data_IF_610969189273
#
_entry.id   IF_610969189273
#
_cell.length_a   1.000
_cell.length_b   1.000
_cell.length_c   1.000
_cell.angle_alpha   90.00
_cell.angle_beta   90.00
_cell.angle_gamma   90.00
#
_symmetry.space_group_name_H-M   'P 1'
#
loop_
_entity.id
_entity.type
_entity.pdbx_description
1 polymer ?
#
# COMPACT_ATOMS: atom_id res chain seq x y z
N UNK A 1 -3.63 27.76 -10.47
CA UNK A 1 -4.44 28.21 -9.48
C UNK A 1 -5.77 27.88 -10.21
N UNK A 2 -7.00 27.53 -9.52
CA UNK A 2 -7.76 26.93 -9.88
C UNK A 2 -9.20 27.93 -9.58
N UNK A 3 -9.73 28.92 -10.29
CA UNK A 3 -10.52 29.95 -10.23
C UNK A 3 -12.10 28.79 -9.80
N UNK A 4 -13.03 29.42 -8.83
CA UNK A 4 -14.34 28.55 -8.59
C UNK A 4 -15.12 29.97 -8.39
N UNK A 5 -16.29 30.07 -9.17
CA UNK A 5 -17.12 30.85 -9.46
C UNK A 5 -18.50 30.40 -9.32
N UNK A 6 -19.50 30.93 -8.42
CA UNK A 6 -20.43 30.65 -8.10
C UNK A 6 -21.12 30.85 -9.15
N UNK A 7 -22.24 30.14 -9.63
CA UNK A 7 -23.30 30.45 -10.30
C UNK A 7 -22.70 31.49 -11.66
N UNK A 8 -21.83 31.18 -12.23
CA UNK A 8 -21.62 31.97 -13.55
C UNK A 8 -22.35 32.16 -14.49
N UNK A 9 -22.58 33.05 -15.22
CA UNK A 9 -23.32 33.25 -16.27
C UNK A 9 -22.43 33.04 -17.55
N UNK A 10 -22.73 32.04 -17.78
CA UNK A 10 -22.61 31.28 -19.19
C UNK A 10 -23.75 30.19 -19.11
N UNK A 11 -24.01 29.77 -20.34
CA UNK A 11 -25.04 28.48 -20.96
C UNK A 11 -25.28 27.38 -20.65
N UNK A 12 -24.09 27.08 -20.71
CA UNK A 12 -23.76 25.51 -19.50
C UNK A 12 -24.39 25.51 -18.36
N UNK A 13 -24.21 26.67 -17.79
CA UNK A 13 -24.06 26.88 -16.38
C UNK A 13 -26.04 26.89 -16.08
N UNK A 14 -26.32 27.65 -17.02
CA UNK A 14 -28.13 27.58 -16.67
C UNK A 14 -28.41 26.49 -17.32
N UNK A 15 -27.70 25.47 -18.24
CA UNK A 15 -28.55 24.13 -18.44
C UNK A 15 -28.38 23.04 -17.76
N UNK A 16 -27.34 23.08 -16.78
CA UNK A 16 -26.74 22.60 -15.66
C UNK A 16 -28.12 22.63 -14.24
N UNK A 17 -28.44 23.98 -14.66
CA UNK A 17 -29.33 24.21 -13.64
C UNK A 17 -30.87 23.55 -13.74
N UNK A 18 -31.14 24.11 -14.80
CA UNK A 18 -32.37 23.45 -15.17
C UNK A 18 -32.61 21.98 -15.26
N UNK A 19 -31.39 21.53 -15.64
CA UNK A 19 -31.64 20.11 -15.54
C UNK A 19 -31.71 19.20 -14.19
N UNK A 20 -30.80 20.33 -13.27
CA UNK A 20 -30.56 19.78 -12.32
C UNK A 20 -32.43 19.75 -10.59
N UNK A 21 -32.96 20.84 -11.84
CA UNK A 21 -34.07 21.04 -11.36
C UNK A 21 -35.06 19.85 -11.36
N UNK A 22 -35.32 20.29 -12.63
CA UNK A 22 -36.28 19.00 -13.71
C UNK A 22 -35.70 17.72 -12.93
N UNK A 23 -34.71 17.09 -13.35
CA UNK A 23 -34.43 15.33 -13.06
C UNK A 23 -33.23 15.39 -12.12
N UNK A 24 -32.39 16.20 -11.95
CA UNK A 24 -30.72 15.86 -11.17
C UNK A 24 -31.03 15.50 -10.08
N UNK A 25 -32.24 16.53 -9.71
CA UNK A 25 -32.17 16.30 -7.77
C UNK A 25 -33.15 15.43 -7.40
N UNK A 26 -33.55 14.21 -8.58
CA UNK A 26 -34.45 12.96 -8.27
C UNK A 26 -33.17 11.67 -8.02
N UNK A 27 -32.28 12.23 -8.77
CA UNK A 27 -31.33 10.81 -8.98
C UNK A 27 -30.54 10.87 -7.87
N UNK A 28 -30.52 9.39 -8.11
CA UNK A 28 -28.73 8.90 -6.95
C UNK A 28 -27.55 8.81 -7.57
N UNK A 29 -26.91 9.90 -6.92
CA UNK A 29 -25.63 9.59 -7.60
C UNK A 29 -24.49 9.05 -7.27
N UNK A 30 -23.30 8.38 -8.08
CA UNK A 30 -22.55 7.27 -7.96
C UNK A 30 -21.63 7.97 -6.80
N UNK A 31 -20.73 7.31 -5.58
CA UNK A 31 -19.76 8.02 -5.08
C UNK A 31 -18.01 7.72 -6.40
N UNK A 32 -17.71 8.59 -5.98
CA UNK A 32 -16.14 8.62 -6.11
C UNK A 32 -15.66 8.03 -5.75
N UNK A 33 -15.76 7.84 -4.32
CA UNK A 33 -15.02 7.80 -3.13
C UNK A 33 -14.07 6.08 -3.06
N UNK A 34 -15.14 5.27 -4.28
CA UNK A 34 -14.43 3.93 -4.29
C UNK A 34 -13.72 3.14 -5.61
N UNK A 35 -13.32 4.37 -6.65
CA UNK A 35 -12.53 3.89 -7.57
C UNK A 35 -11.05 3.88 -7.70
N UNK A 36 -10.44 4.01 -6.19
CA UNK A 36 -9.20 3.70 -6.20
C UNK A 36 -8.98 1.58 -6.26
N UNK A 37 -9.70 1.20 -6.67
CA UNK A 37 -9.32 -0.64 -6.29
C UNK A 37 -9.15 -1.65 -7.76
N UNK A 38 -8.82 -0.74 -9.04
CA UNK A 38 -8.96 -1.55 -10.23
C UNK A 38 -7.49 -0.55 -10.95
N UNK A 39 -6.16 -1.52 -10.80
CA UNK A 39 -5.42 -1.39 -11.22
C UNK A 39 -4.37 -0.08 -12.22
N UNK A 40 -4.87 0.81 -11.93
CA UNK A 40 -4.05 1.99 -12.39
C UNK A 40 -3.84 3.23 -11.74
N UNK A 41 -4.15 3.19 -10.01
CA UNK A 41 -4.14 4.54 -9.49
C UNK A 41 -3.78 4.35 -8.12
N UNK A 42 -2.90 3.72 -7.45
CA UNK A 42 -2.44 3.79 -6.24
C UNK A 42 -1.48 5.41 -5.86
N UNK A 43 -1.63 5.87 -7.25
CA UNK A 43 -0.40 7.18 -6.92
C UNK A 43 -1.77 8.85 -6.73
N UNK A 44 -3.06 8.41 -6.37
CA UNK A 44 -3.90 9.63 -5.99
C UNK A 44 -4.16 9.99 -4.93
N UNK A 45 -3.52 8.85 -4.02
CA UNK A 45 -3.73 9.03 -2.56
C UNK A 45 -2.19 8.91 -1.86
N UNK A 46 -1.17 8.53 -2.76
CA UNK A 46 0.21 8.49 -2.06
C UNK A 46 0.85 9.68 -2.24
N UNK A 47 1.05 10.48 -1.43
CA UNK A 47 2.24 11.26 -1.58
C UNK A 47 3.73 11.04 -1.53
N UNK A 48 4.33 11.57 -2.80
CA UNK A 48 5.54 11.99 -2.48
C UNK A 48 6.26 12.47 -1.55
N UNK A 49 7.44 11.94 -0.81
CA UNK A 49 7.90 12.26 0.17
C UNK A 49 9.37 11.72 0.36
N UNK A 50 10.21 12.89 1.03
CA UNK A 50 11.50 12.56 1.01
C UNK A 50 11.86 11.95 2.14
N UNK A 51 12.87 11.19 2.44
CA UNK A 51 12.99 10.26 3.51
C UNK A 51 13.38 10.90 4.88
N UNK A 52 13.76 11.97 5.02
CA UNK A 52 13.66 13.11 6.13
C UNK A 52 12.05 13.42 6.39
N UNK A 53 11.30 13.61 5.83
CA UNK A 53 9.56 13.94 5.88
C UNK A 53 9.43 12.63 6.74
N UNK A 54 9.63 11.65 5.95
CA UNK A 54 8.85 10.03 6.44
C UNK A 54 9.49 9.87 7.99
N UNK A 55 10.79 10.08 8.13
CA UNK A 55 11.21 10.02 9.61
C UNK A 55 10.78 10.70 10.64
N UNK A 56 10.27 11.62 10.13
CA UNK A 56 9.89 12.98 10.93
C UNK A 56 8.30 12.77 11.13
N UNK A 57 7.63 12.51 10.36
CA UNK A 57 6.30 12.10 10.59
C UNK A 57 6.19 10.56 11.41
N UNK A 58 7.07 9.57 10.91
CA UNK A 58 7.08 8.27 11.62
C UNK A 58 7.77 8.67 13.24
N UNK A 59 8.38 9.42 13.80
CA UNK A 59 8.54 10.08 15.17
C UNK A 59 7.60 10.63 15.49
N UNK A 60 6.49 10.81 15.27
CA UNK A 60 5.12 11.09 15.47
C UNK A 60 4.08 10.39 15.92
N UNK A 61 4.01 9.51 16.88
CA UNK A 61 3.18 8.42 17.30
C UNK A 61 2.20 8.34 16.37
N UNK A 62 1.82 7.89 15.59
CA UNK A 62 0.35 7.70 15.32
C UNK A 62 0.21 5.92 15.34
N UNK A 63 -1.01 5.20 15.94
CA UNK A 63 -1.36 3.93 15.60
C UNK A 63 -2.08 3.52 14.45
N UNK A 64 -2.01 4.46 13.91
CA UNK A 64 -2.21 4.42 12.08
C UNK A 64 -0.99 4.07 11.21
N UNK A 65 -1.15 2.87 10.26
CA UNK A 65 -0.50 2.79 9.06
C UNK A 65 -0.31 3.70 7.73
N UNK A 66 0.88 4.93 7.64
CA UNK A 66 0.62 5.54 6.91
C UNK A 66 1.33 5.12 5.56
N UNK A 67 0.98 4.87 4.68
CA UNK A 67 1.28 4.53 3.15
C UNK A 67 2.04 5.85 2.58
N UNK A 68 2.79 5.89 1.93
CA UNK A 68 3.89 6.74 1.18
C UNK A 68 4.73 6.12 0.18
N UNK A 69 4.57 7.21 -0.89
CA UNK A 69 5.76 6.61 -1.92
C UNK A 69 7.00 7.98 -1.28
N UNK A 70 8.36 6.85 -1.71
CA UNK A 70 9.94 7.88 -1.34
C UNK A 70 10.46 7.54 -2.85
N UNK A 71 11.13 8.54 -3.66
CA UNK A 71 12.17 8.06 -4.29
C UNK A 71 13.65 8.03 -4.12
N UNK A 72 14.20 7.42 -4.01
CA UNK A 72 15.55 7.51 -3.68
C UNK A 72 16.50 6.00 -3.94
N UNK A 73 17.82 5.65 -3.72
CA UNK A 73 18.52 4.65 -4.10
C UNK A 73 18.65 3.57 -2.91
N UNK A 74 18.52 2.21 -3.45
CA UNK A 74 18.55 1.30 -2.43
C UNK A 74 20.42 1.46 -1.64
N UNK A 75 20.40 2.03 -0.53
CA UNK A 75 22.36 1.85 -0.13
C UNK A 75 22.78 0.76 0.49
N UNK A 76 21.71 0.17 1.24
CA UNK A 76 22.72 -1.16 1.32
C UNK A 76 21.39 -2.64 1.46
N UNK A 77 21.45 -3.29 1.78
CA UNK A 77 20.90 -4.92 1.68
C UNK A 77 21.23 -5.43 3.40
N UNK A 78 20.74 -5.76 3.70
CA UNK A 78 20.93 -6.49 5.19
C UNK A 78 20.89 -8.37 4.58
N UNK A 79 22.05 -8.98 4.67
CA UNK A 79 22.18 -10.66 4.66
C UNK A 79 21.57 -11.45 5.26
N UNK A 80 21.07 -11.21 6.45
CA UNK A 80 21.17 -11.81 7.59
C UNK A 80 20.00 -12.87 7.34
N UNK A 81 19.29 -12.15 7.05
CA UNK A 81 17.60 -13.18 7.17
C UNK A 81 16.76 -12.38 5.47
N UNK A 82 17.38 -12.84 4.86
CA UNK A 82 16.66 -12.46 3.25
C UNK A 82 15.72 -13.80 3.38
N UNK A 83 15.82 -15.09 3.34
CA UNK A 83 14.85 -15.71 3.00
C UNK A 83 14.60 -16.43 4.31
N UNK A 84 12.87 -16.45 4.43
CA UNK A 84 12.92 -17.76 5.86
C UNK A 84 11.76 -18.59 5.15
N UNK A 85 11.60 -20.06 6.12
CA UNK A 85 10.69 -21.24 5.40
C UNK A 85 9.66 -20.85 5.52
N UNK A 86 8.49 -20.50 5.11
CA UNK A 86 7.12 -20.74 4.77
C UNK A 86 6.19 -21.71 4.47
N UNK A 87 4.95 -22.22 5.07
CA UNK A 87 3.90 -23.27 4.57
C UNK A 87 3.74 -23.08 3.36
N UNK A 88 4.47 -24.25 3.01
CA UNK A 88 3.62 -24.63 1.07
C UNK A 88 2.18 -24.38 0.69
N UNK A 89 0.85 -24.19 1.68
CA UNK A 89 -0.29 -23.97 1.48
C UNK A 89 0.11 -22.67 0.84
N UNK A 90 -0.84 -22.27 -0.42
CA UNK A 90 -0.57 -20.76 -0.89
C UNK A 90 -1.89 -19.37 -0.25
N UNK A 91 -2.64 -20.18 0.70
CA UNK A 91 -3.36 -19.09 1.13
C UNK A 91 -3.15 -18.69 2.72
N UNK A 92 -1.64 -19.04 3.54
CA UNK A 92 -1.02 -19.01 4.33
C UNK A 92 0.42 -18.62 4.65
N UNK A 93 0.41 -17.08 5.01
CA UNK A 93 2.02 -17.15 5.64
C UNK A 93 2.63 -17.82 6.71
N UNK A 94 3.06 -18.64 7.09
CA UNK A 94 3.17 -18.87 8.32
C UNK A 94 4.96 -20.00 8.52
N UNK A 95 5.33 -19.27 9.77
CA UNK A 95 6.79 -20.38 9.80
C UNK A 95 6.49 -21.38 9.57
N UNK A 96 7.60 -22.74 8.84
CA UNK A 96 7.59 -23.75 9.11
C UNK A 96 9.03 -24.48 9.81
N UNK A 97 9.33 -25.33 10.66
CA UNK A 97 10.36 -25.86 11.13
C UNK A 97 10.73 -27.53 10.58
N UNK A 98 11.83 -27.48 10.25
CA UNK A 98 12.21 -29.22 9.48
C UNK A 98 11.93 -29.92 10.96
N UNK A 99 11.43 -31.32 11.10
CA UNK A 99 11.66 -32.33 11.86
C UNK A 99 12.37 -33.11 11.54
N UNK A 100 13.72 -32.67 12.79
CA UNK A 100 15.12 -33.64 12.30
C UNK A 100 14.64 -34.94 12.34
N UNK A 101 13.91 -35.87 12.70
CA UNK A 101 13.76 -37.28 12.89
C UNK A 101 13.04 -37.90 11.11
N UNK A 102 12.28 -36.67 10.90
CA UNK A 102 11.33 -37.10 9.34
C UNK A 102 12.04 -36.79 8.21
N UNK A 103 12.93 -35.63 8.05
CA UNK A 103 13.06 -34.90 6.85
C UNK A 103 12.06 -33.90 6.68
N UNK A 104 10.84 -33.88 7.01
CA UNK A 104 9.58 -33.11 6.65
C UNK A 104 9.42 -31.98 7.47
N UNK A 105 8.97 -30.69 6.86
CA UNK A 105 8.80 -29.51 7.16
C UNK A 105 7.42 -29.63 7.83
N UNK A 106 6.88 -28.88 8.99
CA UNK A 106 6.11 -29.24 9.81
C UNK A 106 5.65 -27.13 10.51
N UNK A 107 4.17 -27.14 10.03
CA UNK A 107 3.71 -25.76 10.04
C UNK A 107 3.43 -25.88 11.26
N UNK A 108 3.24 -24.86 12.41
CA UNK A 108 2.82 -24.56 13.62
C UNK A 108 1.23 -24.42 13.88
N UNK A 109 1.18 -23.28 12.31
CA UNK A 109 -0.35 -23.21 12.39
C UNK A 109 -0.90 -24.02 11.76
N UNK A 110 -0.36 -24.76 10.75
CA UNK A 110 -1.50 -25.46 10.08
C UNK A 110 -1.44 -27.09 11.10
N UNK A 111 -0.44 -27.30 11.14
CA UNK A 111 -0.42 -28.55 11.58
C UNK A 111 0.16 -30.02 10.99
N UNK A 112 0.16 -29.09 9.67
CA UNK A 112 0.51 -30.19 8.17
C UNK A 112 2.07 -30.23 7.88
N UNK A 113 2.31 -31.63 7.05
CA UNK A 113 3.58 -31.75 6.98
C UNK A 113 3.73 -31.77 5.40
N UNK A 114 4.97 -31.36 5.62
CA UNK A 114 5.51 -30.73 3.63
C UNK A 114 7.04 -31.23 3.52
N UNK A 115 6.80 -31.68 2.50
CA UNK A 115 8.40 -32.41 1.47
C UNK A 115 9.70 -31.45 1.90
N UNK A 116 9.12 -30.30 1.22
CA UNK A 116 9.92 -28.63 1.07
C UNK A 116 9.04 -27.77 1.67
N UNK A 117 9.66 -26.41 2.43
CA UNK A 117 8.85 -25.52 2.39
C UNK A 117 9.05 -24.98 1.61
N UNK A 118 8.33 -23.95 1.60
CA UNK A 118 7.98 -22.46 0.57
C UNK A 118 9.30 -21.50 0.87
N UNK A 119 9.87 -21.25 0.47
CA UNK A 119 11.24 -20.05 0.44
C UNK A 119 10.56 -18.46 0.47
N UNK A 120 10.29 -17.60 1.27
CA UNK A 120 9.84 -16.60 1.28
C UNK A 120 10.64 -15.61 1.39
N UNK A 121 10.90 -14.48 0.66
CA UNK A 121 11.72 -13.20 0.73
C UNK A 121 11.42 -12.53 1.68
N UNK A 122 12.10 -12.21 2.76
CA UNK A 122 12.15 -10.87 3.92
C UNK A 122 13.78 -10.43 3.92
N UNK A 123 13.60 -8.99 2.98
CA UNK A 123 14.15 -8.13 2.86
C UNK A 123 14.44 -6.84 3.82
N UNK A 124 15.49 -7.22 4.64
CA UNK A 124 15.45 -5.33 5.26
C UNK A 124 16.68 -4.96 4.36
N UNK A 125 16.52 -3.39 4.05
CA UNK A 125 17.59 -2.87 3.41
C UNK A 125 17.25 -1.59 3.63
N UNK A 126 18.57 -0.73 3.29
CA UNK A 126 18.41 1.17 3.96
C UNK A 126 18.23 1.76 2.32
N UNK A 127 16.81 2.76 2.36
CA UNK A 127 16.81 3.41 1.08
C UNK A 127 17.75 5.22 1.22
N UNK A 128 18.47 5.76 1.03
CA UNK A 128 19.08 6.64 0.84
C UNK A 128 18.10 7.76 -0.16
N UNK A 129 17.73 9.03 -0.17
CA UNK A 129 18.03 10.06 -1.01
C UNK A 129 18.67 11.24 -0.71
N UNK A 130 18.41 12.44 -1.72
CA UNK A 130 19.19 14.15 -0.94
C UNK A 130 18.62 14.34 0.21
N UNK A 131 18.10 13.28 0.64
CA UNK A 131 17.78 14.42 2.32
C UNK A 131 18.62 13.42 3.42
N UNK A 132 18.46 12.48 3.52
CA UNK A 132 18.74 11.35 4.09
C UNK A 132 18.80 9.85 4.45
N UNK A 133 19.28 9.10 5.01
CA UNK A 133 18.97 7.48 4.79
C UNK A 133 17.90 6.79 5.82
N UNK A 134 17.14 5.92 5.62
CA UNK A 134 16.76 5.52 6.48
C UNK A 134 16.36 3.88 6.33
N UNK A 135 16.66 2.93 7.24
CA UNK A 135 16.27 1.39 7.42
C UNK A 135 14.35 1.04 6.80
N UNK A 136 14.56 0.31 6.42
CA UNK A 136 13.17 -0.81 5.59
C UNK A 136 13.50 -1.90 6.20
#
# INVERSE_FOLDING_TARGET
MGSMIVNPDFEKAKTLCDWYKAEGSKITFKSISGSSNTGSSMTCGLQLMTVVQVSTMLNGTTDMAILFMVQGKVSNIYSASLVYDSCSDNNRSGTVSQAVASNEWICKTCKRKWPNPKYVYNFSFDISDSTSQTGL
#
